data_IF_601603663937
#
_entry.id   IF_601603663937
#
_cell.length_a   1.000
_cell.length_b   1.000
_cell.length_c   1.000
_cell.angle_alpha   90.00
_cell.angle_beta   90.00
_cell.angle_gamma   90.00
#
_symmetry.space_group_name_H-M   'P 1'
#
loop_
_entity.id
_entity.type
_entity.pdbx_description
1 polymer ?
#
# COMPACT_ATOMS: atom_id res chain seq x y z
N UNK A 1 0.18 -5.83 -52.57
CA UNK A 1 0.27 -5.61 -50.94
C UNK A 1 -0.43 -6.12 -50.14
N UNK A 2 0.08 -7.07 -48.43
CA UNK A 2 -0.77 -7.29 -47.87
C UNK A 2 -1.34 -6.44 -46.73
N UNK A 3 -2.05 -6.38 -46.14
CA UNK A 3 -2.51 -6.12 -45.29
C UNK A 3 -4.21 -5.23 -44.56
N UNK A 4 -4.70 -6.66 -43.62
CA UNK A 4 -6.11 -6.39 -43.52
C UNK A 4 -6.14 -5.13 -42.60
N UNK A 5 -7.69 -4.70 -42.33
CA UNK A 5 -8.66 -3.87 -41.85
C UNK A 5 -8.39 -4.74 -40.47
N UNK A 6 -9.16 -3.65 -39.22
CA UNK A 6 -9.65 -4.31 -38.11
C UNK A 6 -8.51 -4.82 -36.66
N UNK A 7 -8.79 -3.55 -35.92
CA UNK A 7 -8.22 -4.18 -34.71
C UNK A 7 -8.44 -3.10 -33.53
N UNK A 8 -10.41 -2.64 -33.56
CA UNK A 8 -10.38 -2.18 -32.22
C UNK A 8 -10.48 -3.91 -31.12
N UNK A 9 -9.10 -3.78 -30.28
CA UNK A 9 -9.38 -5.34 -29.21
C UNK A 9 -9.25 -4.04 -27.83
N UNK A 10 -10.54 -3.63 -27.39
CA UNK A 10 -10.71 -3.69 -25.94
C UNK A 10 -10.42 -4.58 -25.02
N UNK A 11 -10.23 -5.65 -25.42
CA UNK A 11 -10.00 -6.72 -24.47
C UNK A 11 -11.20 -7.88 -23.65
N UNK A 12 -12.57 -7.27 -24.55
CA UNK A 12 -13.90 -8.09 -23.75
C UNK A 12 -14.87 -8.79 -24.91
N UNK A 13 -14.43 -9.64 -25.08
CA UNK A 13 -14.69 -10.44 -26.39
C UNK A 13 -16.27 -11.38 -24.93
N UNK A 14 -17.33 -10.91 -24.94
CA UNK A 14 -18.69 -11.21 -24.35
C UNK A 14 -18.93 -12.45 -24.96
N UNK A 15 -18.82 -13.60 -25.11
CA UNK A 15 -19.54 -14.95 -25.61
C UNK A 15 -20.94 -14.98 -24.86
N UNK A 16 -22.07 -13.83 -24.72
CA UNK A 16 -22.76 -14.69 -24.04
C UNK A 16 -24.16 -15.03 -25.06
N UNK A 17 -24.31 -16.40 -25.16
CA UNK A 17 -25.38 -17.05 -25.87
C UNK A 17 -26.09 -17.88 -24.64
N UNK A 18 -27.19 -18.09 -24.68
CA UNK A 18 -28.23 -18.44 -23.43
C UNK A 18 -28.35 -19.81 -24.13
N UNK A 19 -28.54 -20.79 -23.02
CA UNK A 19 -29.37 -21.65 -22.61
C UNK A 19 -29.44 -22.80 -21.37
N UNK A 20 -30.26 -22.50 -20.32
CA UNK A 20 -30.51 -23.44 -19.25
C UNK A 20 -29.40 -24.43 -18.76
N UNK A 21 -29.60 -23.88 -17.42
CA UNK A 21 -29.76 -24.95 -16.60
C UNK A 21 -29.64 -24.66 -14.58
N UNK A 22 -30.71 -25.22 -14.05
CA UNK A 22 -31.14 -24.34 -13.11
C UNK A 22 -30.60 -24.60 -11.44
N UNK A 23 -30.36 -23.68 -10.53
CA UNK A 23 -30.64 -23.73 -9.28
C UNK A 23 -29.01 -23.52 -8.05
N UNK A 24 -29.45 -23.86 -6.92
CA UNK A 24 -30.03 -22.78 -6.23
C UNK A 24 -29.43 -22.46 -5.30
N UNK A 25 -30.19 -21.22 -4.71
CA UNK A 25 -29.73 -20.74 -3.73
C UNK A 25 -28.63 -19.45 -2.96
N UNK A 26 -28.60 -18.60 -2.67
CA UNK A 26 -28.22 -17.70 -1.60
C UNK A 26 -29.12 -16.51 -1.35
N UNK A 27 -29.89 -16.49 -0.20
CA UNK A 27 -30.22 -15.77 0.63
C UNK A 27 -29.55 -14.14 0.51
N UNK A 28 -30.13 -13.00 0.54
CA UNK A 28 -29.49 -11.87 0.50
C UNK A 28 -30.50 -11.00 1.16
N UNK A 29 -29.85 -10.52 2.91
CA UNK A 29 -30.90 -9.95 3.51
C UNK A 29 -30.66 -8.23 2.86
N UNK A 30 -31.77 -7.52 2.63
CA UNK A 30 -31.92 -6.49 2.92
C UNK A 30 -31.50 -5.72 3.82
N UNK A 31 -31.05 -5.06 4.70
CA UNK A 31 -30.94 -4.07 5.17
C UNK A 31 -30.71 -2.64 4.77
N UNK A 32 -32.08 -1.97 4.89
CA UNK A 32 -32.13 -0.39 4.79
C UNK A 32 -31.43 0.59 5.61
N UNK A 33 -31.05 1.39 5.73
CA UNK A 33 -31.07 2.75 6.11
C UNK A 33 -30.97 3.98 5.51
N UNK A 34 -31.88 4.50 5.55
CA UNK A 34 -32.38 6.20 5.00
C UNK A 34 -31.12 7.26 5.35
N UNK A 35 -30.77 8.13 4.96
CA UNK A 35 -31.10 9.35 4.93
C UNK A 35 -30.97 10.22 3.80
N UNK A 36 -31.55 11.47 3.85
CA UNK A 36 -31.15 12.56 3.79
C UNK A 36 -31.46 13.58 2.39
N UNK A 37 -32.49 13.79 1.70
CA UNK A 37 -32.22 15.18 1.45
C UNK A 37 -32.66 15.45 -0.12
N UNK A 38 -33.70 16.70 -0.51
CA UNK A 38 -34.58 17.34 -0.98
C UNK A 38 -34.10 17.46 -2.54
N UNK A 39 -35.34 17.34 -3.29
CA UNK A 39 -35.69 18.42 -4.16
C UNK A 39 -37.42 18.17 -5.42
N UNK A 40 -38.07 18.51 -4.70
CA UNK A 40 -39.80 17.99 -5.22
C UNK A 40 -39.52 18.98 -7.02
N UNK A 41 -39.72 18.82 -7.66
CA UNK A 41 -39.89 19.37 -9.21
C UNK A 41 -41.05 18.80 -9.60
N UNK A 42 -41.95 19.91 -9.60
CA UNK A 42 -43.83 19.79 -10.15
C UNK A 42 -43.32 19.37 -12.08
N UNK A 43 -44.05 18.32 -12.18
CA UNK A 43 -44.27 17.80 -13.26
C UNK A 43 -45.88 17.91 -13.66
N UNK A 44 -45.61 18.91 -14.44
CA UNK A 44 -47.11 19.29 -15.64
C UNK A 44 -47.08 18.27 -16.88
N UNK A 45 -48.11 17.41 -16.92
CA UNK A 45 -48.57 16.44 -17.93
C UNK A 45 -49.33 17.55 -18.62
N UNK A 46 -48.58 17.70 -19.89
CA UNK A 46 -49.88 17.57 -21.00
C UNK A 46 -49.17 16.38 -22.75
N UNK A 47 -50.29 16.23 -23.14
CA UNK A 47 -50.33 15.12 -24.32
C UNK A 47 -50.41 15.49 -25.74
N UNK A 48 -49.66 14.69 -26.33
CA UNK A 48 -49.48 14.30 -27.49
C UNK A 48 -49.68 14.90 -28.93
N UNK A 49 -49.11 15.17 -29.62
CA UNK A 49 -49.27 14.43 -31.25
C UNK A 49 -48.12 14.94 -32.11
N UNK A 50 -48.08 13.35 -32.81
CA UNK A 50 -47.18 13.24 -34.34
C UNK A 50 -45.68 13.35 -34.41
N UNK A 51 -45.96 11.93 -35.11
CA UNK A 51 -44.87 11.84 -35.69
C UNK A 51 -44.04 12.58 -37.25
N UNK A 52 -43.29 11.79 -38.43
CA UNK A 52 -41.98 11.01 -38.06
C UNK A 52 -41.02 11.50 -38.57
N UNK A 53 -39.84 10.74 -38.39
CA UNK A 53 -38.78 10.29 -38.74
C UNK A 53 -37.40 11.50 -39.00
N UNK A 54 -35.87 10.65 -39.45
CA UNK A 54 -34.79 11.56 -39.55
C UNK A 54 -34.22 12.72 -38.64
N UNK A 55 -33.08 12.44 -37.71
CA UNK A 55 -31.62 12.41 -37.92
C UNK A 55 -30.76 12.32 -37.04
N UNK A 56 -29.56 11.80 -37.38
CA UNK A 56 -28.38 10.75 -36.82
C UNK A 56 -27.92 12.33 -35.64
N UNK A 57 -28.51 12.72 -34.23
CA UNK A 57 -27.36 13.49 -33.47
C UNK A 57 -26.42 12.70 -32.71
N UNK A 58 -25.41 12.47 -33.19
CA UNK A 58 -24.23 11.64 -32.39
C UNK A 58 -24.13 12.40 -31.21
N UNK A 59 -24.55 11.51 -29.88
CA UNK A 59 -24.43 12.19 -28.27
C UNK A 59 -22.96 12.35 -28.19
N UNK A 60 -22.55 13.20 -28.14
CA UNK A 60 -20.76 13.78 -28.08
C UNK A 60 -20.69 13.50 -26.30
N UNK A 61 -20.28 12.74 -26.39
CA UNK A 61 -19.63 12.36 -24.89
C UNK A 61 -19.00 13.22 -23.98
N UNK A 62 -19.77 13.47 -23.37
CA UNK A 62 -19.30 14.83 -22.30
C UNK A 62 -17.56 14.43 -21.45
N UNK A 63 -16.86 15.46 -22.34
CA UNK A 63 -15.40 15.34 -21.61
C UNK A 63 -14.92 15.85 -20.66
N UNK A 64 -15.92 15.59 -19.52
CA UNK A 64 -15.93 16.15 -18.30
C UNK A 64 -15.15 15.10 -17.32
N UNK A 65 -14.83 14.11 -17.60
CA UNK A 65 -14.35 13.17 -16.92
C UNK A 65 -12.90 13.27 -17.06
N UNK A 66 -12.57 13.98 -18.31
CA UNK A 66 -10.71 14.34 -18.19
C UNK A 66 -10.12 14.98 -17.38
N UNK A 67 -11.05 16.03 -16.55
CA UNK A 67 -10.18 16.91 -15.79
C UNK A 67 -9.55 16.19 -14.31
N UNK A 68 -10.80 15.18 -14.02
CA UNK A 68 -11.08 14.93 -12.35
C UNK A 68 -9.82 13.41 -12.58
N UNK A 69 -9.73 12.73 -13.86
CA UNK A 69 -8.92 11.74 -14.04
C UNK A 69 -7.51 12.02 -14.13
N UNK A 70 -6.87 13.42 -14.87
CA UNK A 70 -6.16 13.88 -14.75
C UNK A 70 -5.56 14.63 -13.02
N UNK A 71 -6.66 15.31 -12.67
CA UNK A 71 -6.18 15.52 -11.27
C UNK A 71 -5.64 14.32 -10.29
N UNK A 72 -6.69 12.59 -10.57
CA UNK A 72 -5.98 12.35 -9.41
C UNK A 72 -4.53 11.60 -9.92
N UNK A 73 -4.49 11.54 -10.95
CA UNK A 73 -3.10 11.28 -11.64
C UNK A 73 -2.05 11.91 -10.90
N UNK A 74 -2.07 13.44 -11.13
CA UNK A 74 -1.02 14.20 -10.36
C UNK A 74 -1.12 14.02 -9.10
N UNK A 75 -2.25 13.71 -8.84
CA UNK A 75 -2.02 13.33 -6.80
C UNK A 75 -1.30 12.59 -6.67
N UNK A 76 -2.03 11.10 -7.51
CA UNK A 76 -1.11 9.96 -6.82
C UNK A 76 0.58 10.14 -7.42
N UNK A 77 0.72 10.77 -8.06
CA UNK A 77 2.33 11.03 -8.95
C UNK A 77 3.28 11.73 -7.87
N UNK A 78 2.76 12.83 -7.27
CA UNK A 78 3.48 13.63 -6.02
C UNK A 78 3.50 12.54 -5.02
N UNK A 79 2.35 11.77 -4.64
CA UNK A 79 2.58 11.17 -3.57
C UNK A 79 3.24 10.47 -3.35
N UNK A 80 3.64 9.56 -4.72
CA UNK A 80 4.72 8.14 -5.14
C UNK A 80 6.00 9.29 -4.96
N UNK A 81 6.41 10.10 -5.48
CA UNK A 81 7.05 10.98 -5.72
C UNK A 81 7.80 11.25 -3.97
N UNK A 82 6.71 11.91 -3.20
CA UNK A 82 7.20 11.73 -1.70
C UNK A 82 7.65 10.71 -0.89
N UNK A 83 6.80 9.63 -1.22
CA UNK A 83 7.04 8.35 -0.61
C UNK A 83 8.51 8.00 -1.31
N UNK A 84 9.33 8.52 -2.56
CA UNK A 84 10.44 7.99 -2.82
C UNK A 84 11.44 8.63 -2.45
N UNK A 85 10.98 10.24 -1.84
CA UNK A 85 11.87 11.19 -1.25
C UNK A 85 12.38 10.83 0.49
N UNK A 86 11.15 10.13 1.20
CA UNK A 86 10.75 9.95 2.68
C UNK A 86 12.25 9.43 3.09
N UNK A 87 12.42 8.40 2.28
CA UNK A 87 14.02 7.27 3.13
C UNK A 87 14.95 8.22 3.39
N UNK A 88 15.68 8.91 2.19
CA UNK A 88 16.59 10.03 2.15
C UNK A 88 16.50 11.33 3.10
N UNK A 89 15.56 11.27 3.17
CA UNK A 89 15.34 12.54 4.41
C UNK A 89 15.42 12.00 5.75
N UNK A 90 15.90 13.79 6.42
CA UNK A 90 16.25 13.63 7.61
C UNK A 90 15.67 13.14 8.76
N UNK A 91 16.34 12.72 9.92
CA UNK A 91 15.51 12.26 11.23
C UNK A 91 14.28 12.87 11.59
N UNK A 92 14.68 14.52 11.34
CA UNK A 92 13.44 15.43 11.92
C UNK A 92 12.09 15.00 11.04
N UNK A 93 12.49 15.19 9.62
CA UNK A 93 11.45 15.24 8.09
C UNK A 93 10.51 13.83 9.00
N UNK A 94 11.58 12.48 9.14
CA UNK A 94 10.69 11.47 9.41
C UNK A 94 9.82 11.49 10.70
N UNK A 95 10.61 12.16 11.57
CA UNK A 95 9.62 12.29 12.88
C UNK A 95 8.03 12.82 12.27
N UNK A 96 7.92 13.94 12.12
CA UNK A 96 6.84 14.83 11.14
C UNK A 96 6.48 13.83 10.69
N UNK A 97 7.12 13.13 9.70
CA UNK A 97 5.98 12.32 8.20
C UNK A 97 5.27 10.92 9.40
N UNK A 98 6.44 10.23 10.16
CA UNK A 98 5.40 8.96 11.19
C UNK A 98 4.64 9.44 11.67
N UNK A 99 4.50 10.97 12.65
CA UNK A 99 3.80 11.18 13.39
C UNK A 99 2.22 11.82 12.46
N UNK A 100 2.32 11.49 11.22
CA UNK A 100 1.48 12.23 10.40
C UNK A 100 0.67 10.88 10.28
N UNK A 101 0.95 10.25 9.67
CA UNK A 101 0.93 8.64 9.62
C UNK A 101 0.24 8.11 10.72
N UNK A 102 0.96 8.23 12.12
CA UNK A 102 0.30 7.74 13.12
C UNK A 102 -0.78 7.92 12.93
N UNK A 103 -1.17 9.45 13.19
CA UNK A 103 -2.54 10.31 13.33
C UNK A 103 -3.53 9.60 12.32
N UNK A 104 -3.20 9.19 11.08
CA UNK A 104 -3.96 8.95 10.20
C UNK A 104 -4.86 7.94 10.15
N UNK A 105 -3.59 6.84 10.93
CA UNK A 105 -4.01 5.27 10.73
C UNK A 105 -4.63 5.08 12.21
N UNK A 106 -4.63 5.74 13.12
CA UNK A 106 -5.02 5.62 14.71
C UNK A 106 -5.44 6.87 14.89
N UNK A 107 -7.14 7.12 15.20
CA UNK A 107 -7.93 7.87 15.66
C UNK A 107 -7.78 8.17 16.94
N UNK A 108 -7.29 7.04 17.86
CA UNK A 108 -7.07 7.36 19.49
C UNK A 108 -5.54 7.85 19.78
N UNK A 109 -4.79 8.17 18.55
CA UNK A 109 -3.30 8.85 18.42
C UNK A 109 -3.64 9.93 20.02
N UNK A 110 -2.93 10.44 20.88
CA UNK A 110 -3.14 11.66 22.04
C UNK A 110 -1.78 11.93 21.90
N UNK A 111 -1.48 13.42 21.96
CA UNK A 111 -0.60 14.59 21.92
C UNK A 111 0.83 13.79 22.80
N UNK A 112 0.71 13.10 23.61
CA UNK A 112 2.12 12.37 23.37
C UNK A 112 2.84 11.06 22.48
N UNK A 113 1.89 10.63 22.04
CA UNK A 113 2.60 9.73 21.19
C UNK A 113 3.29 9.77 19.93
N UNK A 114 3.55 11.21 19.91
CA UNK A 114 4.67 11.54 18.70
C UNK A 114 6.21 10.81 18.56
N UNK A 115 6.45 10.55 17.45
CA UNK A 115 7.94 10.27 17.01
C UNK A 115 8.57 11.07 17.07
N UNK A 116 9.56 11.10 17.83
CA UNK A 116 10.88 12.03 18.24
C UNK A 116 12.14 12.22 17.12
N UNK A 117 12.65 12.81 16.64
CA UNK A 117 13.82 12.69 16.30
C UNK A 117 14.98 11.75 16.47
N UNK A 118 14.89 11.48 17.87
CA UNK A 118 15.95 10.20 18.34
C UNK A 118 15.21 9.07 18.25
N UNK A 119 14.35 8.83 17.67
CA UNK A 119 13.62 7.19 16.67
C UNK A 119 14.45 6.84 16.04
N UNK A 120 14.53 7.83 15.64
CA UNK A 120 15.08 7.70 13.75
C UNK A 120 16.70 7.91 13.56
N UNK A 121 17.62 6.82 12.84
CA UNK A 121 18.41 6.43 12.54
C UNK A 121 18.96 7.56 11.49
N UNK A 122 19.63 8.69 11.33
CA UNK A 122 19.74 9.63 9.87
C UNK A 122 20.52 8.41 9.36
N UNK A 123 19.74 7.91 8.24
CA UNK A 123 20.20 7.22 7.12
C UNK A 123 20.38 8.24 5.77
N UNK A 124 20.12 9.30 5.88
CA UNK A 124 20.10 10.26 4.45
C UNK A 124 22.07 10.07 3.88
N UNK A 125 22.60 10.21 4.85
CA UNK A 125 24.49 9.98 4.24
C UNK A 125 24.53 8.75 3.72
N UNK A 126 23.51 7.82 3.27
CA UNK A 126 23.57 6.75 2.28
C UNK A 126 23.67 6.70 0.88
N UNK A 127 24.52 7.27 0.51
CA UNK A 127 24.59 8.07 -0.98
C UNK A 127 24.14 7.10 -2.31
N UNK A 128 24.39 5.70 -2.37
CA UNK A 128 23.93 4.74 -2.68
C UNK A 128 22.19 4.40 -3.31
N UNK A 129 22.03 4.16 -4.62
CA UNK A 129 20.64 4.48 -4.33
C UNK A 129 20.16 2.76 -4.04
N UNK A 130 19.24 3.11 -3.33
CA UNK A 130 18.68 1.91 -2.24
C UNK A 130 17.97 0.68 -3.36
N UNK A 131 18.94 -0.35 -3.58
CA UNK A 131 18.28 -1.46 -4.49
C UNK A 131 18.71 -3.00 -3.67
N UNK A 132 18.15 -3.81 -4.17
CA UNK A 132 17.71 -5.56 -3.74
C UNK A 132 19.73 -5.43 -3.76
N UNK A 133 20.50 -5.34 -4.33
CA UNK A 133 21.97 -5.72 -4.77
C UNK A 133 23.05 -4.50 -3.20
N UNK A 134 22.58 -3.46 -2.87
CA UNK A 134 23.40 -2.81 -1.69
C UNK A 134 22.25 -2.82 -0.32
N UNK A 135 21.68 -3.55 0.20
CA UNK A 135 20.95 -3.81 0.85
C UNK A 135 21.77 -4.82 2.27
N UNK A 136 22.25 -6.01 1.25
CA UNK A 136 23.27 -6.21 2.36
C UNK A 136 24.35 -5.23 3.00
N UNK A 137 24.29 -4.40 2.23
CA UNK A 137 25.87 -3.36 2.36
C UNK A 137 24.93 -2.35 3.71
N UNK A 138 23.99 -1.74 3.06
CA UNK A 138 23.21 -0.82 4.17
C UNK A 138 22.80 -1.65 5.45
N UNK A 139 22.31 -2.72 5.50
CA UNK A 139 22.26 -3.03 6.63
C UNK A 139 23.47 -3.52 7.27
N UNK A 140 24.19 -3.74 7.02
CA UNK A 140 26.07 -4.09 7.28
C UNK A 140 26.41 -2.41 8.41
N UNK A 141 26.19 -1.59 7.80
CA UNK A 141 26.14 -0.19 8.29
C UNK A 141 25.79 0.29 9.30
N UNK A 142 24.04 -0.32 9.12
CA UNK A 142 22.89 0.72 9.58
C UNK A 142 22.10 -0.35 11.04
N UNK A 143 23.08 -1.82 10.82
CA UNK A 143 22.61 -2.73 12.06
C UNK A 143 22.89 -2.47 13.80
N UNK A 144 22.35 -2.52 14.60
CA UNK A 144 22.75 -2.26 15.84
C UNK A 144 22.76 -3.58 16.97
N UNK A 145 21.96 -4.81 16.05
CA UNK A 145 21.91 -5.78 16.83
C UNK A 145 21.35 -6.99 16.48
N UNK A 146 20.21 -7.24 17.39
CA UNK A 146 19.18 -7.94 16.75
C UNK A 146 17.86 -6.72 15.89
N UNK A 147 17.32 -6.76 14.67
CA UNK A 147 16.90 -5.81 13.85
C UNK A 147 15.36 -6.60 13.08
N UNK A 148 14.66 -6.09 13.43
CA UNK A 148 13.50 -6.06 12.59
C UNK A 148 13.66 -5.78 10.95
N UNK A 149 13.10 -6.05 10.37
CA UNK A 149 13.38 -5.70 8.56
C UNK A 149 11.81 -5.69 7.79
N UNK A 150 10.96 -4.85 8.19
CA UNK A 150 9.59 -4.76 7.52
C UNK A 150 9.61 -4.65 6.45
N UNK A 151 9.09 -5.73 5.89
CA UNK A 151 8.27 -5.24 4.27
C UNK A 151 6.87 -5.41 4.10
N UNK A 152 6.25 -5.21 2.89
CA UNK A 152 4.93 -4.80 2.31
C UNK A 152 4.53 -6.17 2.59
N UNK A 153 5.36 -7.22 1.57
CA UNK A 153 4.71 -8.58 1.38
C UNK A 153 5.54 -9.29 0.82
N UNK A 154 5.22 -10.58 1.28
CA UNK A 154 5.75 -12.05 1.35
C UNK A 154 6.52 -12.52 0.40
N UNK A 155 6.56 -11.76 -1.07
CA UNK A 155 7.58 -11.81 -2.17
C UNK A 155 8.20 -10.96 -1.87
N UNK A 156 7.96 -9.64 -1.56
CA UNK A 156 9.64 -8.83 -0.74
C UNK A 156 10.42 -9.38 0.34
N UNK A 157 10.03 -10.01 1.31
CA UNK A 157 10.59 -10.63 2.32
C UNK A 157 11.42 -11.69 1.79
N UNK A 158 10.89 -12.43 0.79
CA UNK A 158 12.02 -13.44 0.39
C UNK A 158 13.13 -12.86 -0.68
N UNK A 159 12.92 -11.79 -1.52
CA UNK A 159 13.90 -11.11 -2.07
C UNK A 159 14.97 -10.36 -1.10
N UNK A 160 14.40 -9.55 0.09
CA UNK A 160 15.35 -9.15 1.18
C UNK A 160 16.05 -10.17 1.99
N UNK A 161 15.66 -11.55 2.03
CA UNK A 161 16.23 -12.63 2.84
C UNK A 161 17.31 -13.36 1.76
N UNK A 162 16.93 -12.97 0.01
CA UNK A 162 18.37 -13.66 -0.71
C UNK A 162 19.89 -12.71 -0.66
N UNK A 163 19.20 -11.55 -0.88
CA UNK A 163 19.84 -10.44 -0.33
C UNK A 163 21.14 -10.35 0.34
N UNK A 164 20.24 -10.28 1.70
CA UNK A 164 21.49 -10.62 3.04
C UNK A 164 22.04 -11.54 2.66
N UNK A 165 22.11 -12.94 2.03
CA UNK A 165 22.55 -13.78 2.14
C UNK A 165 22.62 -14.92 2.87
N UNK A 166 23.33 -15.96 2.82
CA UNK A 166 22.78 -17.61 3.64
C UNK A 166 23.37 -17.43 4.78
N UNK A 167 24.59 -16.06 5.15
CA UNK A 167 25.19 -16.26 6.53
C UNK A 167 24.81 -14.79 7.40
N UNK A 168 23.95 -14.20 7.25
CA UNK A 168 23.36 -13.51 7.62
C UNK A 168 22.45 -13.46 8.90
N UNK A 169 22.32 -14.67 9.37
CA UNK A 169 21.51 -14.98 10.59
C UNK A 169 20.19 -14.26 10.55
N UNK A 170 19.69 -14.65 9.46
CA UNK A 170 17.93 -13.94 9.39
C UNK A 170 16.98 -15.01 9.40
N UNK A 171 15.35 -14.47 9.40
CA UNK A 171 14.66 -15.46 9.74
C UNK A 171 13.41 -14.72 9.01
N UNK A 172 12.78 -15.95 8.07
CA UNK A 172 12.00 -15.19 7.43
C UNK A 172 10.52 -15.68 8.23
N UNK A 173 9.25 -14.40 8.52
CA UNK A 173 8.29 -14.69 9.02
C UNK A 173 7.12 -14.78 7.74
N UNK A 174 6.21 -15.34 8.04
CA UNK A 174 5.43 -15.17 6.84
C UNK A 174 4.35 -16.91 7.33
N UNK A 175 2.91 -17.18 6.62
CA UNK A 175 2.24 -17.76 6.25
C UNK A 175 2.96 -19.38 6.22
N UNK A 176 3.08 -20.29 7.46
CA UNK A 176 3.68 -22.03 6.48
C UNK A 176 4.84 -21.85 6.94
N UNK A 177 5.66 -20.60 8.11
CA UNK A 177 6.83 -20.82 8.40
C UNK A 177 6.80 -20.68 9.99
N UNK A 178 7.63 -21.58 10.76
CA UNK A 178 7.27 -21.85 11.90
C UNK A 178 8.53 -21.07 12.73
N UNK A 179 8.49 -19.95 13.48
CA UNK A 179 9.05 -19.14 14.10
C UNK A 179 10.12 -19.85 14.85
N UNK A 180 10.60 -19.89 15.09
CA UNK A 180 11.94 -20.64 16.18
C UNK A 180 12.94 -19.18 16.21
N UNK A 181 12.68 -18.18 17.48
CA UNK A 181 13.98 -17.25 17.54
C UNK A 181 15.35 -18.29 17.88
N UNK A 182 16.38 -18.01 17.52
CA UNK A 182 18.02 -18.39 17.78
C UNK A 182 18.97 -17.41 18.60
N UNK A 183 19.16 -17.60 19.07
CA UNK A 183 20.32 -16.62 20.22
C UNK A 183 21.42 -15.77 19.19
N UNK A 184 21.61 -16.68 17.87
CA UNK A 184 22.90 -15.83 17.10
C UNK A 184 21.88 -15.51 16.04
N UNK A 185 20.61 -14.71 16.07
CA UNK A 185 19.97 -14.19 15.04
C UNK A 185 20.48 -12.76 15.12
N UNK A 186 20.08 -12.61 13.87
CA UNK A 186 20.47 -11.32 13.60
C UNK A 186 19.67 -10.35 13.18
N UNK A 187 18.73 -10.84 12.05
CA UNK A 187 17.69 -10.15 11.32
C UNK A 187 16.47 -11.00 11.38
N UNK A 188 15.26 -10.21 11.59
CA UNK A 188 13.55 -10.74 11.26
C UNK A 188 13.14 -10.35 10.34
N UNK A 189 12.56 -10.60 9.43
CA UNK A 189 12.10 -10.16 8.16
C UNK A 189 10.51 -10.12 7.99
N UNK A 190 9.50 -9.46 8.16
CA UNK A 190 8.51 -9.90 7.94
C UNK A 190 7.56 -8.96 7.99
N UNK A 191 5.87 -8.50 7.37
CA UNK A 191 4.91 -8.22 7.02
C UNK A 191 4.64 -7.71 8.35
N UNK A 192 4.55 -6.12 8.23
CA UNK A 192 3.76 -5.35 9.66
C UNK A 192 3.00 -6.16 10.57
N UNK A 193 1.97 -6.73 10.17
CA UNK A 193 0.70 -7.80 11.08
C UNK A 193 1.72 -8.83 11.64
N UNK A 194 2.93 -9.62 10.70
CA UNK A 194 3.05 -11.07 11.31
C UNK A 194 3.64 -10.38 11.99
N UNK A 195 5.08 -9.55 12.05
CA UNK A 195 5.55 -8.98 13.74
C UNK A 195 5.34 -8.79 14.25
N UNK A 196 3.80 -7.87 14.62
CA UNK A 196 2.98 -7.88 15.62
C UNK A 196 2.73 -8.92 16.73
N UNK A 197 2.30 -10.34 15.80
CA UNK A 197 1.86 -11.32 16.82
C UNK A 197 2.88 -11.96 16.95
N UNK A 198 4.54 -11.63 16.89
CA UNK A 198 5.19 -12.69 17.36
C UNK A 198 5.51 -12.70 18.31
N UNK A 199 5.70 -13.68 19.26
CA UNK A 199 6.12 -13.41 20.88
C UNK A 199 8.14 -13.54 20.53
N UNK A 200 8.77 -11.84 21.09
CA UNK A 200 10.51 -12.45 21.10
C UNK A 200 11.00 -12.73 22.21
N UNK A 201 9.93 -13.10 23.16
CA UNK A 201 10.41 -13.50 24.26
C UNK A 201 11.46 -12.45 25.48
N UNK A 202 12.42 -12.82 25.41
CA UNK A 202 13.77 -12.15 26.26
C UNK A 202 14.83 -11.63 25.28
N UNK A 203 14.67 -11.79 24.12
CA UNK A 203 15.27 -11.18 22.83
C UNK A 203 14.85 -9.26 22.57
N UNK A 204 15.86 -8.87 23.02
CA UNK A 204 15.62 -7.03 22.75
C UNK A 204 16.19 -7.00 21.40
N UNK A 205 14.96 -5.86 20.72
CA UNK A 205 15.17 -5.93 19.42
C UNK A 205 15.68 -4.27 19.55
N UNK A 206 16.83 -4.09 18.75
CA UNK A 206 17.45 -2.75 18.82
C UNK A 206 17.26 -1.76 17.75
N UNK A 207 17.00 -2.65 16.76
CA UNK A 207 16.33 -1.66 15.12
C UNK A 207 15.82 -2.25 15.07
N UNK A 208 14.64 -1.29 13.92
CA UNK A 208 13.97 -1.72 13.08
C UNK A 208 14.04 -1.21 11.76
N UNK A 209 14.41 -1.85 10.61
CA UNK A 209 14.85 -1.64 9.42
C UNK A 209 13.25 -1.49 8.18
N UNK A 210 12.99 -0.46 8.01
CA UNK A 210 11.40 -0.29 6.83
C UNK A 210 11.76 -0.14 5.16
N UNK A 211 11.64 -0.78 4.60
CA UNK A 211 11.62 -1.76 3.29
C UNK A 211 10.99 -0.55 2.34
N UNK A 212 11.02 0.52 2.13
CA UNK A 212 10.49 2.18 1.59
C UNK A 212 11.16 2.23 0.41
N UNK A 213 12.45 1.62 -0.10
CA UNK A 213 12.68 1.13 -1.61
C UNK A 213 11.57 0.44 -2.54
N UNK A 214 10.88 -0.37 -1.80
CA UNK A 214 10.13 -1.35 -2.37
C UNK A 214 8.84 -0.57 -2.65
N UNK A 215 8.11 -0.68 -4.36
CA UNK A 215 6.39 -0.14 -4.67
C UNK A 215 5.87 -1.68 -5.39
N UNK A 216 4.95 -1.67 -4.90
CA UNK A 216 4.14 -2.82 -5.50
C UNK A 216 3.40 -2.25 -7.01
N UNK A 217 3.05 -3.35 -7.86
CA UNK A 217 2.15 -2.83 -8.75
C UNK A 217 1.22 -1.88 -8.56
N UNK A 218 0.76 -1.71 -7.50
CA UNK A 218 -0.28 -0.41 -7.48
C UNK A 218 0.41 0.76 -6.57
N UNK A 219 2.20 0.76 -6.69
CA UNK A 219 2.71 1.39 -5.96
C UNK A 219 2.68 1.63 -4.46
N UNK A 220 1.96 0.81 -4.12
CA UNK A 220 1.93 0.39 -2.85
C UNK A 220 3.24 0.22 -1.76
N UNK A 221 3.68 0.88 -1.00
CA UNK A 221 4.91 0.82 -0.40
C UNK A 221 4.66 0.02 1.30
N UNK A 222 5.60 -0.11 2.23
CA UNK A 222 5.29 -0.50 3.07
C UNK A 222 4.86 0.65 4.89
N UNK A 223 4.94 1.75 3.61
CA UNK A 223 3.93 3.31 4.17
C UNK A 223 2.74 3.31 4.39
N UNK A 224 2.18 2.31 3.25
CA UNK A 224 0.92 2.29 3.40
C UNK A 224 0.40 1.51 4.47
N UNK A 225 0.89 0.96 4.68
CA UNK A 225 0.32 -0.43 5.73
C UNK A 225 -0.22 0.25 7.30
N UNK A 226 -1.31 0.10 7.33
CA UNK A 226 -1.91 0.63 8.25
C UNK A 226 -1.39 0.22 10.21
N UNK A 227 -0.60 -0.96 9.86
CA UNK A 227 -0.27 -1.57 11.15
C UNK A 227 1.03 -1.35 10.95
N UNK A 228 1.62 -0.73 10.46
CA UNK A 228 3.09 -0.06 10.59
C UNK A 228 3.06 0.65 11.58
N UNK A 229 2.12 1.35 12.11
CA UNK A 229 2.20 2.55 13.47
C UNK A 229 2.19 1.91 14.16
N UNK A 230 1.11 0.86 14.45
CA UNK A 230 0.88 -0.11 15.57
C UNK A 230 2.27 -0.48 16.33
N UNK A 231 3.01 -1.15 14.66
CA UNK A 231 4.12 -1.71 15.06
C UNK A 231 5.38 -1.35 16.06
N UNK A 232 5.16 0.31 15.46
CA UNK A 232 6.49 0.98 15.34
C UNK A 232 6.47 1.29 16.67
N UNK A 233 5.08 1.41 17.38
CA UNK A 233 4.49 2.07 18.81
C UNK A 233 4.68 0.47 19.65
N UNK A 234 4.65 -0.65 19.09
CA UNK A 234 4.86 -1.73 20.29
C UNK A 234 6.32 -1.94 20.42
N UNK A 235 7.61 -1.30 19.78
CA UNK A 235 8.64 -0.83 19.98
C UNK A 235 9.04 -0.31 19.87
N UNK A 236 8.42 0.74 20.97
CA UNK A 236 9.00 2.08 21.15
C UNK A 236 10.25 2.19 21.65
N UNK A 237 11.29 2.98 21.28
CA UNK A 237 13.17 2.39 22.55
C UNK A 237 13.47 2.38 21.06
N UNK A 238 13.03 1.52 20.56
CA UNK A 238 13.72 0.79 19.44
C UNK A 238 13.69 1.66 17.95
N UNK A 239 15.27 2.05 17.39
CA UNK A 239 15.80 2.81 16.58
C UNK A 239 15.22 2.32 15.06
N UNK A 240 15.00 3.94 14.45
CA UNK A 240 13.78 3.20 13.40
C UNK A 240 14.97 3.39 12.45
N UNK A 241 14.92 3.06 11.01
CA UNK A 241 16.02 3.00 9.79
C UNK A 241 15.12 3.16 8.76
N UNK A 242 15.19 3.56 8.04
CA UNK A 242 14.09 3.83 6.42
C UNK A 242 15.74 3.19 5.14
N UNK A 243 14.87 2.09 4.74
CA UNK A 243 15.80 1.57 3.77
C UNK A 243 14.77 2.02 2.38
#
# INVERSE_FOLDING_TARGET
MSNNPDDLDDGLEYVVDSEEEVAPGVEICEDEDEDDDDEQVVIHKDTDSSSPKSEVSGKKRRKTDDKFKEKKRVKMEQDINKKKSIPLSDSITLAEFFTQLLVKHNADATQLDYFKKSDFVDASKYKEKRSLDNFKDFTGKYNKGLTLIVAISRVRIGDLFKSLGPKSNAIKVGKGYKFEMRDDTKYVIGTPERLLHLDFGKYEIKSIILDASYHDMKTHSVLDEPKLTQLLKNFSGTKIILY
#
